data_IF_360677798212
#
_entry.id   IF_360677798212
#
_cell.length_a   1.000
_cell.length_b   1.000
_cell.length_c   1.000
_cell.angle_alpha   90.00
_cell.angle_beta   90.00
_cell.angle_gamma   90.00
#
_symmetry.space_group_name_H-M   'P 1'
#
loop_
_entity.id
_entity.type
_entity.pdbx_description
1 polymer ?
#
# COMPACT_ATOMS: atom_id res chain seq x y z
N UNK A 1 4.99 -72.25 -24.49
CA UNK A 1 5.16 -71.30 -23.46
C UNK A 1 4.73 -69.38 -24.27
N UNK A 2 4.90 -69.31 -25.04
CA UNK A 2 4.60 -68.20 -25.42
C UNK A 2 3.14 -67.76 -26.05
N UNK A 3 2.07 -67.67 -25.34
CA UNK A 3 0.32 -67.48 -25.35
C UNK A 3 0.65 -66.47 -24.02
N UNK A 4 0.88 -67.19 -22.88
CA UNK A 4 0.88 -66.13 -21.46
C UNK A 4 1.44 -64.86 -21.26
N UNK A 5 2.62 -64.62 -22.65
CA UNK A 5 3.28 -63.14 -22.71
C UNK A 5 2.72 -62.03 -23.02
N UNK A 6 2.03 -62.49 -23.81
CA UNK A 6 0.93 -61.64 -24.63
C UNK A 6 -0.77 -61.12 -23.75
N UNK A 7 -0.75 -61.80 -22.98
CA UNK A 7 -2.39 -61.24 -22.29
C UNK A 7 -1.23 -60.37 -21.38
N UNK A 8 -0.42 -60.38 -20.50
CA UNK A 8 0.13 -59.89 -19.55
C UNK A 8 0.49 -58.10 -20.24
N UNK A 9 1.36 -58.53 -21.17
CA UNK A 9 1.39 -57.29 -22.47
C UNK A 9 0.07 -56.18 -22.58
N UNK A 10 -0.95 -56.66 -23.29
CA UNK A 10 -2.30 -56.43 -23.23
C UNK A 10 -2.86 -55.40 -21.72
N UNK A 11 -3.00 -56.26 -21.36
CA UNK A 11 -3.35 -55.64 -20.00
C UNK A 11 -2.80 -54.94 -19.43
N UNK A 12 -1.16 -54.50 -19.18
CA UNK A 12 -0.54 -53.34 -19.19
C UNK A 12 -1.06 -52.10 -19.96
N UNK A 13 -0.84 -52.68 -21.28
CA UNK A 13 -1.27 -51.37 -21.96
C UNK A 13 -2.63 -50.68 -22.10
N UNK A 14 -3.62 -51.93 -21.51
CA UNK A 14 -5.13 -51.44 -21.62
C UNK A 14 -4.98 -50.74 -20.32
N UNK A 15 -4.53 -50.88 -19.14
CA UNK A 15 -3.90 -50.45 -17.41
C UNK A 15 -3.45 -49.08 -17.82
N UNK A 16 -2.35 -49.09 -18.91
CA UNK A 16 -2.25 -47.50 -19.12
C UNK A 16 -2.72 -46.28 -19.94
N UNK A 17 -3.62 -47.20 -20.61
CA UNK A 17 -4.38 -46.09 -21.36
C UNK A 17 -5.84 -45.66 -20.69
N UNK A 18 -5.99 -46.82 -19.93
CA UNK A 18 -7.25 -46.46 -18.94
C UNK A 18 -6.83 -45.67 -17.90
N UNK A 19 -5.76 -45.42 -17.41
CA UNK A 19 -4.74 -44.56 -16.50
C UNK A 19 -4.70 -43.09 -17.33
N UNK A 20 -4.17 -42.90 -18.33
CA UNK A 20 -4.16 -41.71 -19.45
C UNK A 20 -5.60 -41.39 -19.37
N UNK A 21 -6.46 -41.82 -19.68
CA UNK A 21 -8.24 -41.36 -20.02
C UNK A 21 -8.57 -41.28 -18.66
N UNK A 22 -8.04 -41.36 -17.20
CA UNK A 22 -8.51 -40.64 -16.07
C UNK A 22 -7.84 -39.06 -15.94
N UNK A 23 -6.73 -38.77 -16.44
CA UNK A 23 -6.24 -37.64 -16.41
C UNK A 23 -6.73 -36.33 -17.09
N UNK A 24 -7.67 -37.00 -18.38
CA UNK A 24 -8.32 -35.79 -19.08
C UNK A 24 -9.25 -35.28 -18.33
N UNK A 25 -9.04 -34.79 -17.19
CA UNK A 25 -9.85 -34.00 -16.55
C UNK A 25 -10.26 -32.60 -17.38
N UNK A 26 -11.41 -32.65 -18.39
CA UNK A 26 -11.53 -31.22 -19.34
C UNK A 26 -11.60 -30.15 -18.26
N UNK A 27 -10.55 -29.07 -18.39
CA UNK A 27 -10.49 -27.90 -17.79
C UNK A 27 -12.40 -26.98 -18.34
N UNK A 28 -13.19 -27.45 -17.64
CA UNK A 28 -14.26 -26.78 -17.62
C UNK A 28 -14.20 -25.58 -16.94
N UNK A 29 -13.94 -24.29 -17.66
CA UNK A 29 -13.96 -23.23 -17.28
C UNK A 29 -15.10 -23.06 -16.08
N UNK A 30 -14.55 -22.98 -14.59
CA UNK A 30 -15.64 -22.80 -13.29
C UNK A 30 -16.30 -22.00 -13.72
N UNK A 31 -17.63 -21.92 -13.65
CA UNK A 31 -18.48 -20.10 -13.56
C UNK A 31 -19.06 -19.72 -11.86
N UNK A 32 -18.20 -18.44 -11.51
CA UNK A 32 -18.92 -18.81 -10.05
C UNK A 32 -19.97 -17.20 -10.49
N UNK A 33 -21.68 -17.69 -10.48
CA UNK A 33 -22.43 -16.60 -10.14
C UNK A 33 -22.29 -15.35 -9.12
N UNK A 34 -22.46 -13.93 -9.31
CA UNK A 34 -21.90 -13.22 -8.39
C UNK A 34 -22.67 -12.05 -8.55
N UNK A 35 -23.08 -10.63 -7.36
CA UNK A 35 -24.06 -10.07 -7.66
C UNK A 35 -23.25 -8.74 -7.50
N UNK A 36 -23.60 -7.49 -8.27
CA UNK A 36 -22.48 -6.45 -8.00
C UNK A 36 -21.72 -6.00 -6.49
N UNK A 37 -23.20 -5.68 -6.03
CA UNK A 37 -22.88 -5.58 -4.81
C UNK A 37 -21.47 -6.61 -3.49
N UNK A 38 -22.09 -7.90 -4.16
CA UNK A 38 -21.28 -8.79 -3.12
C UNK A 38 -19.77 -8.15 -3.86
N UNK A 39 -19.68 -7.96 -5.45
CA UNK A 39 -18.05 -8.15 -5.70
C UNK A 39 -17.84 -6.24 -5.22
N UNK A 40 -18.40 -5.52 -5.53
CA UNK A 40 -18.03 -4.54 -4.46
C UNK A 40 -18.20 -3.82 -3.17
N UNK A 41 -18.35 -5.00 -2.48
CA UNK A 41 -17.92 -4.70 -1.04
C UNK A 41 -16.69 -5.59 -0.80
N UNK A 42 -16.61 -6.94 -1.50
CA UNK A 42 -15.26 -7.43 -1.51
C UNK A 42 -14.28 -6.71 -2.10
N UNK A 43 -14.47 -5.71 -3.06
CA UNK A 43 -13.51 -4.84 -3.46
C UNK A 43 -12.67 -4.12 -2.49
N UNK A 44 -14.01 -3.20 -1.77
CA UNK A 44 -13.72 -1.98 -1.34
C UNK A 44 -12.46 -2.39 -0.02
N UNK A 45 -13.04 -4.20 0.87
CA UNK A 45 -12.33 -3.99 1.48
C UNK A 45 -10.60 -4.91 1.38
N UNK A 46 -10.10 -5.77 -0.11
CA UNK A 46 -9.83 -6.42 -0.41
C UNK A 46 -8.45 -5.41 -1.50
N UNK A 47 -9.08 -4.59 -2.22
CA UNK A 47 -8.01 -4.25 -3.31
C UNK A 47 -7.04 -2.96 -2.83
N UNK A 48 -5.68 -3.58 -3.11
CA UNK A 48 -4.77 -3.36 -2.97
C UNK A 48 -3.97 -1.65 -2.77
N UNK A 49 -5.00 -0.93 -3.74
CA UNK A 49 -4.76 0.45 -3.57
C UNK A 49 -5.49 1.05 -2.92
N UNK A 50 -6.87 0.51 -2.40
CA UNK A 50 -7.32 1.33 -0.94
C UNK A 50 -6.56 1.46 0.27
N UNK A 51 -6.30 -0.10 0.24
CA UNK A 51 -5.09 -0.59 1.47
C UNK A 51 -4.33 0.41 1.55
N UNK A 52 -3.35 0.32 0.33
CA UNK A 52 -2.12 1.31 0.08
C UNK A 52 -2.39 2.73 1.11
N UNK A 53 -3.68 3.24 -0.29
CA UNK A 53 -3.84 4.77 0.36
C UNK A 53 -4.30 5.36 1.88
N UNK A 54 -4.60 4.20 2.52
CA UNK A 54 -5.47 3.94 4.00
C UNK A 54 -4.23 3.89 4.81
N UNK A 55 -2.90 3.15 4.09
CA UNK A 55 -2.19 3.19 5.26
C UNK A 55 -1.31 4.11 4.99
N UNK A 56 -1.11 4.64 3.90
CA UNK A 56 -0.49 6.36 3.63
C UNK A 56 -1.22 7.22 4.99
N UNK A 57 -2.60 7.38 4.68
CA UNK A 57 -3.12 8.14 5.66
C UNK A 57 -2.85 7.91 7.23
N UNK A 58 -2.87 6.49 7.62
CA UNK A 58 -2.31 6.52 8.98
C UNK A 58 -0.67 6.61 9.01
N UNK A 59 -0.23 6.76 8.05
CA UNK A 59 1.50 6.91 7.98
C UNK A 59 1.94 8.31 8.98
N UNK A 60 0.83 9.44 7.60
CA UNK A 60 0.77 10.78 8.09
C UNK A 60 -0.17 11.03 9.45
N UNK A 61 -0.84 10.27 9.85
CA UNK A 61 -1.48 10.46 11.50
C UNK A 61 -0.06 10.12 12.21
N UNK A 62 0.64 8.83 12.54
CA UNK A 62 1.58 8.66 12.93
C UNK A 62 2.82 9.63 13.17
N UNK A 63 3.05 10.26 11.43
CA UNK A 63 3.98 11.34 11.54
C UNK A 63 4.18 12.71 12.39
N UNK A 64 2.50 12.71 12.29
CA UNK A 64 1.63 14.33 12.70
C UNK A 64 1.89 14.03 14.54
N UNK A 65 1.65 12.68 15.21
CA UNK A 65 2.25 12.15 16.41
C UNK A 65 3.37 12.48 17.02
N UNK A 66 4.22 12.02 15.89
CA UNK A 66 5.93 12.45 15.72
C UNK A 66 6.39 13.81 16.10
N UNK A 67 5.39 14.92 15.96
CA UNK A 67 5.50 16.17 15.65
C UNK A 67 5.96 16.58 17.22
N UNK A 68 5.06 15.80 17.93
CA UNK A 68 5.23 16.31 19.20
C UNK A 68 6.32 15.97 19.92
N UNK A 69 6.93 15.31 19.72
CA UNK A 69 8.38 15.50 20.07
C UNK A 69 9.02 17.13 20.36
N UNK A 70 9.01 17.79 19.59
CA UNK A 70 8.92 18.98 19.10
C UNK A 70 9.17 20.04 20.29
N UNK A 71 7.94 19.64 21.04
CA UNK A 71 7.40 20.70 22.41
C UNK A 71 6.92 19.52 23.47
N UNK A 72 7.42 18.37 23.72
CA UNK A 72 7.65 17.24 24.62
C UNK A 72 8.83 17.48 25.65
N UNK A 73 8.98 17.00 26.71
CA UNK A 73 10.43 16.67 27.19
C UNK A 73 11.08 15.97 26.25
N UNK A 74 12.52 16.22 25.84
CA UNK A 74 13.70 14.75 25.80
C UNK A 74 13.61 14.57 27.05
N UNK A 75 13.88 13.09 27.35
CA UNK A 75 14.47 12.60 28.74
C UNK A 75 15.34 11.58 27.72
N UNK A 76 17.02 12.07 28.45
CA UNK A 76 17.95 10.75 27.88
C UNK A 76 18.33 10.45 29.45
N UNK A 77 18.88 8.92 28.99
CA UNK A 77 19.68 8.67 30.06
C UNK A 77 20.50 7.59 29.70
N UNK A 78 21.58 7.99 30.35
CA UNK A 78 23.04 7.24 30.19
C UNK A 78 23.98 7.07 30.83
N UNK A 79 24.59 5.52 30.74
CA UNK A 79 25.89 5.11 31.78
C UNK A 79 26.94 4.95 30.75
N UNK A 80 28.11 5.98 31.19
CA UNK A 80 29.29 5.84 30.90
C UNK A 80 30.47 5.45 31.61
N UNK A 81 31.25 4.11 31.05
CA UNK A 81 32.74 4.23 31.85
C UNK A 81 33.70 4.99 30.95
N UNK A 82 34.30 5.19 31.42
CA UNK A 82 35.70 6.04 30.86
C UNK A 82 37.01 5.93 31.78
N UNK A 83 37.70 5.38 31.51
CA UNK A 83 39.36 5.21 32.11
C UNK A 83 40.23 6.21 30.83
N UNK A 84 41.01 6.88 32.07
CA UNK A 84 41.82 8.23 31.51
C UNK A 84 42.85 8.42 32.09
N UNK A 85 44.08 8.26 32.02
CA UNK A 85 45.26 9.56 32.89
C UNK A 85 45.59 11.28 32.27
N UNK A 86 44.83 11.39 31.39
CA UNK A 86 44.39 12.90 30.68
C UNK A 86 44.13 13.75 32.10
N UNK A 87 45.88 14.85 32.11
CA UNK A 87 45.27 15.27 33.98
C UNK A 87 44.20 16.05 33.89
N UNK A 88 43.63 16.74 32.93
CA UNK A 88 42.03 17.79 33.07
C UNK A 88 40.94 16.56 33.33
N UNK A 89 41.11 15.54 32.77
CA UNK A 89 39.68 14.32 32.95
C UNK A 89 39.89 13.60 33.99
N UNK A 90 41.27 13.05 34.38
CA UNK A 90 41.53 12.73 35.59
C UNK A 90 41.41 13.54 36.71
N UNK A 91 41.75 14.69 37.13
CA UNK A 91 41.48 15.23 38.04
C UNK A 91 39.86 15.89 38.49
N UNK A 92 39.36 16.10 37.18
CA UNK A 92 37.98 16.40 37.03
C UNK A 92 36.83 15.02 37.33
N UNK A 93 37.40 14.07 36.99
CA UNK A 93 36.75 12.64 37.47
C UNK A 93 36.75 12.66 39.15
N UNK A 94 37.50 12.65 40.05
CA UNK A 94 38.04 12.33 40.86
C UNK A 94 37.18 13.35 41.85
N UNK A 95 37.32 14.78 41.42
CA UNK A 95 36.48 15.84 41.67
C UNK A 95 34.93 15.25 42.01
N UNK A 96 34.79 15.00 40.86
CA UNK A 96 32.77 14.72 40.65
C UNK A 96 32.54 13.32 41.98
N UNK A 97 33.69 12.58 41.60
CA UNK A 97 33.61 11.62 42.89
C UNK A 97 33.92 12.10 43.97
N UNK A 98 34.03 12.58 44.31
CA UNK A 98 34.16 13.30 45.92
C UNK A 98 35.00 12.85 46.02
N UNK A 99 36.55 12.52 45.47
CA UNK A 99 37.37 11.46 46.29
C UNK A 99 38.74 12.12 46.04
N UNK A 100 38.99 13.67 45.86
CA UNK A 100 39.74 14.47 46.31
C UNK A 100 40.59 14.81 47.55
N UNK A 101 41.66 14.77 47.46
CA UNK A 101 42.53 14.74 49.07
C UNK A 101 43.75 15.99 48.69
N UNK A 102 43.81 15.84 49.69
CA UNK A 102 45.31 17.40 49.67
C UNK A 102 46.45 16.79 48.53
N UNK A 103 46.83 15.90 48.84
CA UNK A 103 47.60 14.58 48.07
C UNK A 103 47.68 14.90 46.61
N UNK A 104 46.37 15.61 46.05
CA UNK A 104 45.95 15.33 44.36
C UNK A 104 46.49 16.33 44.02
N UNK A 105 47.08 17.40 45.07
CA UNK A 105 47.12 18.96 44.19
C UNK A 105 48.78 19.21 44.18
N UNK A 106 49.30 18.41 44.18
CA UNK A 106 50.72 18.07 43.84
C UNK A 106 51.25 18.18 42.58
N UNK A 107 51.85 19.36 42.03
CA UNK A 107 51.87 19.87 40.79
C UNK A 107 52.88 18.04 39.77
N UNK A 108 53.23 17.35 41.02
CA UNK A 108 53.72 16.22 39.60
C UNK A 108 52.94 14.94 39.78
N UNK A 109 51.62 14.96 40.10
CA UNK A 109 50.55 14.39 40.03
C UNK A 109 49.60 14.85 39.27
N UNK A 110 49.16 16.32 39.00
CA UNK A 110 48.02 16.79 38.20
C UNK A 110 48.91 16.75 37.20
N UNK A 111 50.04 17.05 36.39
CA UNK A 111 50.89 17.22 35.30
C UNK A 111 50.80 15.69 34.63
N UNK A 112 51.09 14.84 35.55
CA UNK A 112 50.93 13.19 35.38
C UNK A 112 50.61 12.34 36.10
N UNK A 113 48.93 11.98 36.06
CA UNK A 113 48.40 11.47 37.01
C UNK A 113 48.38 9.99 36.41
N UNK A 114 47.96 9.10 37.25
CA UNK A 114 47.41 7.50 37.26
C UNK A 114 46.43 7.54 36.21
N UNK A 115 46.02 6.55 35.70
CA UNK A 115 45.05 6.40 35.03
C UNK A 115 43.66 6.06 35.86
N UNK A 116 42.46 6.82 35.52
CA UNK A 116 41.51 7.09 36.78
C UNK A 116 40.32 6.28 35.92
N UNK A 117 39.13 5.67 36.66
CA UNK A 117 38.43 4.75 36.11
C UNK A 117 37.13 5.78 36.47
N UNK A 118 35.99 6.01 35.78
CA UNK A 118 35.03 6.60 36.14
C UNK A 118 33.68 6.30 35.54
N UNK A 119 32.40 6.20 36.45
CA UNK A 119 31.82 5.66 35.91
C UNK A 119 30.56 6.33 36.45
N UNK A 120 29.93 7.30 35.29
CA UNK A 120 28.96 7.84 35.43
C UNK A 120 27.66 7.62 34.61
N UNK A 121 26.31 7.90 35.71
CA UNK A 121 24.68 7.82 34.72
C UNK A 121 24.52 9.47 34.93
N UNK A 122 23.85 9.94 33.56
CA UNK A 122 23.59 10.82 33.40
C UNK A 122 21.84 10.83 33.10
N UNK A 123 21.01 11.54 33.85
CA UNK A 123 19.84 11.62 33.25
C UNK A 123 19.93 13.14 32.96
N UNK A 124 19.19 13.11 31.82
CA UNK A 124 19.19 14.68 31.24
C UNK A 124 18.08 15.17 30.20
N UNK A 125 17.14 16.53 30.45
CA UNK A 125 15.98 16.31 30.49
C UNK A 125 16.20 17.83 29.75
N UNK A 126 15.92 17.68 28.04
CA UNK A 126 15.51 19.02 27.46
C UNK A 126 14.12 19.59 27.04
N UNK A 127 13.59 20.38 27.37
CA UNK A 127 12.32 21.06 27.50
C UNK A 127 12.25 22.27 26.30
N UNK A 128 11.87 22.16 24.87
CA UNK A 128 11.69 23.41 24.17
C UNK A 128 10.33 24.12 24.88
N UNK A 129 10.51 25.41 24.87
CA UNK A 129 9.95 26.57 25.59
C UNK A 129 9.01 27.08 24.56
N UNK A 130 9.90 27.66 23.55
CA UNK A 130 9.46 28.51 22.75
C UNK A 130 10.30 28.21 21.63
N UNK A 131 9.44 27.65 20.17
CA UNK A 131 9.94 27.08 19.31
C UNK A 131 8.91 27.23 18.12
N UNK A 132 9.02 28.38 17.58
CA UNK A 132 7.55 28.61 16.96
C UNK A 132 7.75 27.89 15.31
N UNK A 133 8.88 27.68 14.67
CA UNK A 133 9.07 26.56 13.73
C UNK A 133 8.58 25.49 13.89
N UNK A 134 8.51 24.89 14.97
CA UNK A 134 8.14 23.79 15.39
C UNK A 134 6.33 23.39 15.38
N UNK A 135 5.94 24.73 16.01
CA UNK A 135 4.50 25.47 16.08
C UNK A 135 3.97 25.21 14.73
N UNK A 136 4.42 25.60 14.02
CA UNK A 136 4.08 25.70 12.21
C UNK A 136 4.36 24.65 11.69
N UNK A 137 5.28 23.96 11.80
CA UNK A 137 5.63 22.45 11.21
C UNK A 137 4.72 21.29 11.21
N UNK A 138 4.17 21.54 13.26
CA UNK A 138 2.58 20.85 13.71
C UNK A 138 1.29 21.29 13.04
N UNK A 139 1.59 22.43 12.48
CA UNK A 139 0.31 22.74 11.86
C UNK A 139 0.20 22.20 9.97
N UNK A 140 1.44 22.07 9.88
CA UNK A 140 1.52 21.95 8.06
C UNK A 140 1.42 20.23 8.34
N UNK A 141 2.12 19.17 9.47
CA UNK A 141 1.84 18.03 9.82
C UNK A 141 0.23 17.62 9.56
N UNK A 142 -1.01 18.72 10.60
CA UNK A 142 -2.42 18.30 10.76
C UNK A 142 -2.77 19.02 9.18
N UNK A 143 -2.60 19.52 8.51
CA UNK A 143 -3.02 19.58 7.02
C UNK A 143 -2.99 18.36 6.59
N UNK A 144 -1.14 17.93 6.35
CA UNK A 144 -0.81 17.03 5.54
C UNK A 144 -1.34 15.65 5.69
N UNK A 145 -1.89 15.63 6.94
CA UNK A 145 -2.65 14.22 7.30
C UNK A 145 -4.02 14.38 6.60
N UNK A 146 -5.06 15.29 6.89
CA UNK A 146 -6.20 15.53 6.09
C UNK A 146 -6.04 15.36 4.90
N UNK A 147 -5.05 16.20 4.04
CA UNK A 147 -4.63 15.56 2.84
C UNK A 147 -4.48 14.58 2.03
N UNK A 148 -3.92 13.32 2.96
CA UNK A 148 -3.90 12.13 2.73
C UNK A 148 -4.96 10.92 3.16
N UNK A 149 -6.25 12.09 3.90
CA UNK A 149 -7.23 10.98 3.91
C UNK A 149 -8.12 11.40 3.21
N UNK A 150 -8.15 12.35 2.38
CA UNK A 150 -9.04 13.20 1.30
C UNK A 150 -8.42 12.26 -0.09
N UNK A 151 -7.20 11.76 0.01
CA UNK A 151 -6.56 11.40 -1.16
C UNK A 151 -7.11 9.76 -0.96
N UNK A 152 -6.89 9.54 0.14
CA UNK A 152 -7.47 7.94 0.16
C UNK A 152 -8.93 7.76 0.06
N UNK A 153 -10.31 8.46 0.36
CA UNK A 153 -10.84 8.41 -0.10
C UNK A 153 -11.22 8.78 -1.65
N UNK A 154 -10.66 9.41 -2.08
CA UNK A 154 -10.73 9.45 -3.59
C UNK A 154 -10.17 8.57 -4.71
N UNK A 155 -9.35 8.02 -3.45
CA UNK A 155 -8.65 6.27 -4.13
C UNK A 155 -10.15 5.27 -4.15
N UNK A 156 -10.80 5.25 -3.10
CA UNK A 156 -11.67 4.24 -2.91
C UNK A 156 -13.11 5.00 -4.05
N UNK A 157 -13.35 5.89 -4.41
CA UNK A 157 -14.23 6.02 -4.71
C UNK A 157 -13.96 5.98 -6.69
N UNK A 158 -12.45 6.20 -6.90
CA UNK A 158 -11.89 5.83 -8.32
C UNK A 158 -11.76 4.48 -8.23
N UNK A 159 -11.60 3.72 -7.26
CA UNK A 159 -11.48 2.30 -7.33
C UNK A 159 -12.49 1.87 -7.79
N UNK A 160 -14.06 2.26 -7.16
CA UNK A 160 -15.61 1.61 -7.21
C UNK A 160 -15.58 2.31 -8.62
N UNK A 161 -15.08 3.29 -9.22
CA UNK A 161 -16.01 3.68 -10.59
C UNK A 161 -15.41 2.77 -11.80
N UNK A 162 -13.78 2.63 -11.37
CA UNK A 162 -13.37 1.07 -12.38
C UNK A 162 -14.04 -0.06 -11.64
N UNK A 163 -13.96 -0.59 -11.10
CA UNK A 163 -14.81 -1.64 -10.70
C UNK A 163 -16.24 -1.59 -11.40
N UNK A 164 -17.39 -0.60 -11.19
CA UNK A 164 -18.16 -0.76 -12.03
C UNK A 164 -18.40 -0.24 -13.55
N UNK A 165 -17.09 0.00 -14.16
CA UNK A 165 -16.85 0.11 -15.70
C UNK A 165 -16.61 -1.21 -15.88
N UNK A 166 -15.58 -1.69 -14.72
CA UNK A 166 -15.09 -3.51 -15.10
C UNK A 166 -16.74 -4.60 -15.18
N UNK A 167 -17.39 -3.92 -14.49
CA UNK A 167 -18.57 -5.07 -14.19
C UNK A 167 -19.46 -4.87 -15.00
N UNK A 168 -19.54 -3.85 -15.99
CA UNK A 168 -20.68 -3.18 -17.00
C UNK A 168 -20.21 -3.80 -18.34
N UNK A 169 -18.78 -3.84 -18.56
CA UNK A 169 -18.17 -4.76 -19.22
C UNK A 169 -18.00 -6.05 -19.57
N UNK A 170 -18.25 -7.15 -18.01
CA UNK A 170 -18.55 -7.95 -18.10
C UNK A 170 -19.97 -8.76 -18.56
N UNK A 171 -20.79 -7.60 -17.98
CA UNK A 171 -22.26 -7.64 -18.29
C UNK A 171 -22.64 -7.44 -20.04
N UNK A 172 -21.69 -6.97 -20.69
CA UNK A 172 -21.64 -6.66 -22.00
C UNK A 172 -20.98 -7.69 -22.62
N UNK A 173 -20.41 -8.09 -22.47
CA UNK A 173 -19.66 -9.56 -22.91
C UNK A 173 -20.46 -10.61 -22.88
N UNK A 174 -21.36 -10.90 -21.69
CA UNK A 174 -22.49 -12.29 -21.59
C UNK A 174 -23.57 -11.34 -22.95
N UNK A 175 -23.83 -10.61 -22.88
CA UNK A 175 -24.79 -10.16 -23.50
C UNK A 175 -24.78 -10.41 -25.07
N UNK A 176 -23.63 -10.11 -25.51
CA UNK A 176 -22.70 -10.23 -26.89
C UNK A 176 -22.99 -11.65 -27.21
N UNK A 177 -22.75 -12.68 -25.94
CA UNK A 177 -21.86 -14.06 -26.37
C UNK A 177 -23.70 -14.78 -26.65
N UNK A 178 -24.54 -13.85 -25.96
CA UNK A 178 -26.08 -14.55 -25.92
C UNK A 178 -26.77 -14.20 -27.29
N UNK A 179 -26.37 -13.43 -27.87
CA UNK A 179 -26.77 -12.92 -29.21
C UNK A 179 -26.96 -13.32 -30.37
N UNK A 180 -24.90 -13.80 -30.08
CA UNK A 180 -24.31 -14.50 -31.40
C UNK A 180 -24.82 -16.26 -30.87
N UNK A 181 -25.09 -16.80 -29.89
CA UNK A 181 -25.10 -17.85 -29.41
C UNK A 181 -26.77 -17.88 -30.82
N UNK A 182 -27.33 -17.20 -30.22
CA UNK A 182 -28.75 -16.92 -30.73
C UNK A 182 -28.76 -16.61 -32.63
N UNK A 183 -27.76 -15.56 -32.88
CA UNK A 183 -27.64 -15.86 -34.39
C UNK A 183 -26.98 -16.69 -35.16
N UNK A 184 -26.52 -17.50 -34.50
CA UNK A 184 -25.74 -18.93 -34.63
C UNK A 184 -26.77 -19.96 -35.28
N UNK A 185 -27.66 -20.06 -34.07
CA UNK A 185 -28.62 -20.82 -34.08
C UNK A 185 -29.91 -20.88 -35.33
N UNK A 186 -30.12 -19.20 -35.94
CA UNK A 186 -30.69 -19.16 -36.94
C UNK A 186 -30.04 -19.05 -38.17
N UNK A 187 -28.49 -19.11 -37.97
CA UNK A 187 -27.60 -19.08 -38.99
C UNK A 187 -27.71 -20.42 -39.55
N UNK A 188 -28.17 -21.80 -38.44
CA UNK A 188 -27.67 -22.73 -38.89
C UNK A 188 -29.53 -23.11 -39.40
N UNK A 189 -30.42 -23.06 -38.95
CA UNK A 189 -31.69 -23.16 -39.17
C UNK A 189 -31.79 -22.71 -40.63
N UNK A 190 -31.26 -21.59 -41.41
CA UNK A 190 -31.10 -20.83 -42.71
C UNK A 190 -30.21 -22.18 -43.34
N UNK A 191 -29.26 -22.59 -43.05
CA UNK A 191 -28.02 -23.68 -44.08
C UNK A 191 -28.70 -24.44 -43.90
N UNK A 192 -29.71 -25.34 -43.07
CA UNK A 192 -30.43 -26.27 -43.30
C UNK A 192 -31.06 -26.63 -44.43
N UNK A 193 -31.96 -25.36 -44.42
CA UNK A 193 -33.35 -25.06 -45.91
C UNK A 193 -31.86 -24.98 -47.30
N UNK A 194 -31.06 -23.68 -47.29
CA UNK A 194 -30.21 -24.24 -48.23
C UNK A 194 -29.38 -25.34 -48.99
N UNK A 195 -28.69 -26.42 -47.87
CA UNK A 195 -28.72 -27.35 -47.83
C UNK A 195 -29.77 -28.54 -48.63
N UNK A 196 -31.29 -28.25 -48.57
CA UNK A 196 -32.12 -28.98 -48.78
C UNK A 196 -32.27 -28.65 -50.00
N UNK A 197 -32.74 -27.41 -50.23
CA UNK A 197 -32.86 -26.36 -52.07
C UNK A 197 -31.71 -27.14 -52.95
N UNK A 198 -30.25 -27.02 -52.42
CA UNK A 198 -29.69 -27.38 -53.05
C UNK A 198 -29.56 -28.91 -52.92
N UNK A 199 -29.55 -29.82 -52.48
CA UNK A 199 -29.51 -31.26 -52.73
C UNK A 199 -30.75 -31.43 -53.77
N UNK A 200 -32.00 -30.83 -53.67
CA UNK A 200 -33.22 -30.62 -54.96
C UNK A 200 -32.70 -29.76 -56.13
N UNK A 201 -31.46 -29.58 -56.21
CA UNK A 201 -30.97 -29.17 -57.66
C UNK A 201 -31.77 -27.73 -57.60
N UNK A 202 -31.97 -26.75 -56.54
CA UNK A 202 -32.53 -25.07 -56.87
C UNK A 202 -31.90 -24.65 -57.14
N UNK A 203 -30.38 -24.58 -56.43
CA UNK A 203 -29.62 -23.59 -56.12
C UNK A 203 -27.98 -24.16 -56.57
N UNK A 204 -27.06 -22.76 -56.90
CA UNK A 204 -25.86 -23.61 -56.69
C UNK A 204 -25.19 -23.84 -55.43
N UNK A 205 -24.12 -24.39 -55.81
CA UNK A 205 -23.32 -24.30 -54.71
C UNK A 205 -22.45 -23.97 -53.98
N UNK A 206 -22.43 -22.30 -54.75
CA UNK A 206 -21.72 -21.10 -54.05
C UNK A 206 -22.59 -20.53 -52.73
N UNK A 207 -24.15 -20.76 -52.72
CA UNK A 207 -24.60 -20.63 -52.14
C UNK A 207 -24.59 -20.89 -50.35
N UNK A 208 -24.12 -22.42 -50.82
CA UNK A 208 -23.97 -23.44 -49.71
C UNK A 208 -22.41 -23.00 -49.34
N UNK A 209 -21.68 -22.76 -49.85
CA UNK A 209 -20.44 -22.31 -49.61
C UNK A 209 -20.56 -21.06 -48.65
N UNK A 210 -21.46 -19.78 -49.24
CA UNK A 210 -21.51 -18.43 -48.56
C UNK A 210 -22.17 -18.40 -46.84
N UNK A 211 -23.20 -19.45 -46.82
CA UNK A 211 -23.69 -19.88 -45.80
C UNK A 211 -22.74 -20.34 -45.13
N UNK A 212 -21.89 -21.47 -45.02
CA UNK A 212 -21.14 -22.21 -44.40
C UNK A 212 -19.90 -20.86 -44.33
N UNK A 213 -19.69 -20.26 -45.00
CA UNK A 213 -18.34 -19.22 -44.34
C UNK A 213 -19.16 -18.03 -43.07
N UNK A 214 -20.32 -17.84 -43.38
CA UNK A 214 -21.31 -17.28 -42.22
C UNK A 214 -21.30 -18.13 -41.32
N UNK A 215 -21.28 -19.23 -41.58
CA UNK A 215 -21.72 -19.97 -39.77
C UNK A 215 -20.21 -20.09 -39.48
N UNK A 216 -19.11 -19.83 -39.85
CA UNK A 216 -17.56 -19.99 -39.53
C UNK A 216 -17.45 -18.71 -38.74
N UNK A 217 -17.66 -17.32 -39.77
CA UNK A 217 -17.55 -16.00 -38.76
C UNK A 217 -18.73 -15.57 -37.62
N UNK A 218 -19.20 -16.19 -37.29
CA UNK A 218 -20.34 -16.37 -35.97
C UNK A 218 -19.97 -16.94 -35.25
N UNK A 219 -19.17 -18.20 -35.35
CA UNK A 219 -18.15 -19.03 -34.61
C UNK A 219 -17.17 -18.60 -33.62
N UNK A 220 -16.39 -17.72 -34.80
CA UNK A 220 -15.18 -16.34 -34.86
C UNK A 220 -15.55 -15.64 -33.67
N UNK A 221 -17.16 -15.12 -33.79
CA UNK A 221 -17.67 -14.43 -33.11
C UNK A 221 -17.98 -14.57 -31.99
N UNK A 222 -18.05 -15.54 -31.78
CA UNK A 222 -18.41 -16.47 -30.27
C UNK A 222 -17.06 -16.83 -30.05
N UNK A 223 -15.85 -17.36 -30.01
CA UNK A 223 -14.77 -17.39 -29.44
C UNK A 223 -14.42 -16.34 -29.36
N UNK A 224 -14.24 -14.88 -30.07
CA UNK A 224 -14.29 -13.42 -29.28
C UNK A 224 -14.55 -13.07 -27.99
N UNK A 225 -16.24 -13.60 -27.86
CA UNK A 225 -16.94 -12.93 -26.94
C UNK A 225 -16.47 -13.86 -25.98
N UNK A 226 -16.15 -14.97 -25.83
CA UNK A 226 -15.67 -15.72 -24.83
C UNK A 226 -14.64 -15.39 -24.20
N UNK A 227 -13.67 -14.89 -24.85
CA UNK A 227 -12.59 -14.01 -24.14
C UNK A 227 -12.40 -13.08 -23.97
N UNK A 228 -13.35 -12.33 -23.87
CA UNK A 228 -13.60 -10.76 -23.62
C UNK A 228 -14.15 -11.16 -22.54
N UNK A 229 -15.46 -11.88 -21.92
CA UNK A 229 -15.79 -12.29 -20.63
C UNK A 229 -14.82 -12.96 -19.69
N UNK A 230 -13.43 -14.08 -20.49
CA UNK A 230 -12.60 -14.33 -19.60
C UNK A 230 -11.61 -13.08 -19.37
N UNK A 231 -11.40 -12.18 -20.04
CA UNK A 231 -10.50 -10.94 -20.36
C UNK A 231 -11.37 -9.91 -19.06
N UNK A 232 -12.57 -9.71 -18.87
CA UNK A 232 -13.71 -9.11 -17.90
C UNK A 232 -13.52 -9.66 -16.82
N UNK A 233 -13.52 -10.83 -16.65
CA UNK A 233 -13.57 -11.37 -15.31
C UNK A 233 -12.44 -11.42 -14.90
N UNK A 234 -11.02 -11.83 -15.56
CA UNK A 234 -9.72 -11.64 -15.02
C UNK A 234 -9.37 -10.25 -15.00
N UNK A 235 -9.81 -8.85 -15.30
CA UNK A 235 -9.64 -7.75 -14.72
C UNK A 235 -10.38 -7.28 -13.36
N UNK A 236 -12.07 -8.06 -13.34
CA UNK A 236 -12.43 -8.04 -11.73
C UNK A 236 -11.55 -8.97 -10.62
N UNK A 237 -10.94 -9.79 -11.23
CA UNK A 237 -9.78 -10.63 -10.09
C UNK A 237 -8.86 -9.85 -9.83
N UNK A 238 -8.19 -9.20 -10.53
CA UNK A 238 -7.26 -8.31 -10.45
C UNK A 238 -7.48 -6.80 -9.28
N UNK A 239 -8.39 -6.36 -9.60
CA UNK A 239 -9.05 -5.71 -8.81
C UNK A 239 -9.37 -6.03 -7.32
N UNK A 240 -9.94 -7.34 -7.16
CA UNK A 240 -10.10 -7.49 -6.38
C UNK A 240 -8.86 -8.24 -5.53
N UNK A 241 -7.40 -8.12 -5.97
CA UNK A 241 -6.55 -8.43 -5.71
C UNK A 241 -6.60 -10.44 -5.48
N UNK A 242 -7.28 -10.88 -6.28
CA UNK A 242 -6.95 -12.58 -6.56
C UNK A 242 -7.12 -13.01 -7.27
N UNK A 243 -6.58 -14.17 -7.24
CA UNK A 243 -5.69 -15.20 -8.35
C UNK A 243 -7.35 -15.85 -9.37
N UNK A 244 -7.59 -16.09 -10.64
CA UNK A 244 -8.49 -16.28 -11.05
C UNK A 244 -8.85 -17.48 -11.32
N UNK A 245 -7.67 -18.70 -10.93
CA UNK A 245 -6.95 -19.48 -11.00
C UNK A 245 -8.02 -20.48 -12.24
N UNK A 246 -8.43 -20.05 -13.90
CA UNK A 246 -9.42 -20.65 -14.58
C UNK A 246 -10.61 -20.44 -14.31
N UNK A 247 -11.09 -19.55 -13.54
CA UNK A 247 -12.77 -18.95 -13.17
C UNK A 247 -13.00 -18.21 -13.46
N UNK A 248 -14.51 -17.95 -13.96
CA UNK A 248 -15.09 -16.45 -14.63
C UNK A 248 -16.23 -16.27 -13.84
N UNK A 249 -16.31 -14.76 -13.49
CA UNK A 249 -17.84 -14.14 -13.07
C UNK A 249 -18.55 -14.50 -13.40
N UNK A 250 -20.08 -14.67 -13.49
CA UNK A 250 -21.23 -14.08 -14.38
C UNK A 250 -22.35 -13.72 -13.61
N UNK A 251 -22.57 -12.31 -14.46
CA UNK A 251 -23.46 -11.41 -13.53
C UNK A 251 -24.27 -12.03 -12.98
N UNK A 252 -24.86 -11.66 -12.06
CA UNK A 252 -26.48 -11.94 -11.66
C UNK A 252 -27.71 -11.14 -11.97
N UNK A 253 -27.12 -10.21 -12.22
CA UNK A 253 -28.14 -8.85 -13.07
C UNK A 253 -28.03 -8.47 -14.06
N UNK A 254 -29.01 -8.29 -14.63
CA UNK A 254 -29.05 -8.03 -16.73
C UNK A 254 -28.58 -6.92 -16.32
N UNK A 255 -27.31 -6.16 -17.59
CA UNK A 255 -27.19 -4.89 -18.23
C UNK A 255 -28.60 -4.21 -18.42
N UNK A 256 -29.16 -3.37 -17.40
CA UNK A 256 -30.40 -2.49 -18.24
C UNK A 256 -29.61 -0.93 -18.07
N UNK A 257 -30.22 -0.60 -19.13
CA UNK A 257 -29.80 1.03 -19.99
C UNK A 257 -31.01 1.61 -19.27
N UNK A 258 -30.33 2.33 -18.03
CA UNK A 258 -31.18 3.87 -17.71
C UNK A 258 -30.72 5.08 -18.28
N UNK A 259 -32.03 5.06 -19.21
CA UNK A 259 -31.75 6.73 -19.51
C UNK A 259 -31.78 7.68 -18.52
N UNK A 260 -30.67 8.20 -17.70
CA UNK A 260 -30.47 9.19 -17.29
C UNK A 260 -30.17 10.68 -18.20
N UNK A 261 -30.97 11.34 -18.32
CA UNK A 261 -30.73 12.60 -19.31
C UNK A 261 -29.90 13.35 -17.93
N UNK A 262 -28.67 13.28 -18.00
CA UNK A 262 -27.72 13.99 -17.32
C UNK A 262 -27.70 15.39 -18.22
N UNK A 263 -28.29 16.27 -17.21
CA UNK A 263 -28.32 17.76 -17.19
C UNK A 263 -27.08 18.00 -17.12
N UNK A 264 -26.97 18.75 -17.95
CA UNK A 264 -25.31 19.66 -18.49
C UNK A 264 -25.16 20.43 -17.69
N UNK A 265 -25.25 20.62 -16.23
CA UNK A 265 -24.16 21.28 -15.48
C UNK A 265 -23.06 21.54 -15.27
N UNK A 266 -22.92 22.47 -16.26
CA UNK A 266 -21.19 22.86 -16.58
C UNK A 266 -20.67 23.73 -15.50
N UNK A 267 -20.86 22.97 -14.40
CA UNK A 267 -20.65 23.83 -12.84
C UNK A 267 -19.52 22.70 -12.74
N UNK A 268 -18.38 23.37 -12.46
CA UNK A 268 -17.36 22.10 -11.56
C UNK A 268 -17.84 21.94 -10.00
N UNK A 269 -18.02 20.43 -9.71
CA UNK A 269 -18.47 19.90 -8.22
C UNK A 269 -17.50 20.54 -7.58
N UNK A 270 -17.69 21.36 -6.65
CA UNK A 270 -16.62 21.77 -5.46
C UNK A 270 -15.97 20.76 -4.70
N UNK A 271 -17.42 19.83 -4.46
CA UNK A 271 -17.26 18.65 -3.28
C UNK A 271 -16.27 17.56 -4.27
N UNK A 272 -15.29 17.63 -5.25
CA UNK A 272 -14.33 17.07 -5.85
C UNK A 272 -13.35 16.75 -4.65
N UNK A 273 -12.50 15.72 -4.63
CA UNK A 273 -12.13 15.35 -3.67
C UNK A 273 -10.76 15.54 -3.78
N UNK A 274 -10.67 15.49 -5.25
CA UNK A 274 -9.33 15.52 -5.68
C UNK A 274 -8.98 17.50 -5.54
N UNK A 275 -9.97 18.13 -5.90
CA UNK A 275 -9.67 19.49 -5.57
C UNK A 275 -9.57 20.06 -4.18
N UNK A 276 -10.42 19.65 -3.24
CA UNK A 276 -10.18 19.53 -2.09
C UNK A 276 -8.71 19.14 -1.57
N UNK A 277 -8.35 17.81 -2.11
CA UNK A 277 -6.76 17.67 -1.72
C UNK A 277 -5.88 18.50 -1.99
N UNK A 278 -5.61 19.31 -3.39
CA UNK A 278 -5.15 20.60 -3.96
C UNK A 278 -5.38 21.63 -2.85
N UNK A 279 -6.67 21.79 -2.97
CA UNK A 279 -6.73 23.03 -1.71
C UNK A 279 -5.84 23.00 -0.37
N UNK A 280 -6.22 21.49 0.50
CA UNK A 280 -5.53 21.65 1.16
C UNK A 280 -4.19 21.46 1.53
N UNK A 281 -3.46 20.92 -0.10
CA UNK A 281 -2.04 20.96 -0.01
C UNK A 281 -1.27 22.45 0.45
N UNK A 282 -2.10 23.02 -0.91
CA UNK A 282 -1.75 24.48 -0.67
C UNK A 282 -1.90 25.01 0.75
N UNK A 283 -2.57 24.92 1.55
CA UNK A 283 -2.38 25.36 2.83
C UNK A 283 -1.14 24.54 3.50
N UNK A 284 -0.76 23.30 3.53
CA UNK A 284 0.05 22.83 4.28
C UNK A 284 1.27 23.54 3.49
N UNK A 285 1.47 23.72 2.35
CA UNK A 285 2.64 24.56 2.05
C UNK A 285 3.04 25.59 2.46
N UNK A 286 1.71 26.60 2.69
CA UNK A 286 1.96 27.94 3.83
C UNK A 286 2.16 27.61 4.72
N UNK A 287 1.93 26.89 5.97
CA UNK A 287 2.60 26.75 6.88
C UNK A 287 4.10 26.15 7.05
N UNK A 288 4.55 25.68 5.85
CA UNK A 288 5.88 25.08 5.73
C UNK A 288 6.58 26.44 5.60
N UNK A 289 6.01 26.85 4.70
CA UNK A 289 6.85 28.54 4.39
C UNK A 289 6.97 29.12 5.75
N UNK A 290 5.57 29.42 6.65
CA UNK A 290 5.55 30.13 7.84
C UNK A 290 6.73 29.18 8.80
N UNK A 291 7.11 28.11 8.74
CA UNK A 291 7.96 27.12 9.33
C UNK A 291 8.88 27.71 8.97
N UNK A 292 9.63 27.36 8.37
CA UNK A 292 10.71 28.12 7.17
C UNK A 292 11.05 29.30 8.16
N UNK A 293 10.83 29.76 7.79
CA UNK A 293 10.48 31.93 8.04
C UNK A 293 10.50 31.39 10.24
N UNK A 294 10.35 31.19 10.17
CA UNK A 294 9.95 30.99 11.74
C UNK A 294 11.62 30.63 12.27
N UNK A 295 12.20 29.97 11.33
CA UNK A 295 13.60 29.71 12.12
C UNK A 295 14.59 30.57 12.16
N UNK A 296 14.43 31.58 11.76
CA UNK A 296 14.65 33.07 12.11
C UNK A 296 14.35 33.63 13.50
N UNK A 297 13.51 33.31 13.95
CA UNK A 297 13.62 33.42 15.45
C UNK A 297 13.85 32.91 16.45
N UNK A 298 14.16 33.50 17.40
CA UNK A 298 15.06 33.07 18.37
C UNK A 298 14.27 32.00 19.17
N UNK A 299 14.64 30.48 20.03
CA UNK A 299 14.44 29.94 20.57
C UNK A 299 14.83 30.16 21.95
N UNK A 300 13.99 29.21 22.47
CA UNK A 300 14.13 29.15 24.20
C UNK A 300 13.81 27.84 24.39
N UNK A 301 15.12 27.21 25.27
CA UNK A 301 14.89 25.66 25.61
C UNK A 301 15.49 25.87 27.17
N UNK A 302 14.55 24.92 28.00
CA UNK A 302 15.15 24.85 29.44
C UNK A 302 15.78 23.54 29.14
N UNK A 303 16.66 23.30 30.27
CA UNK A 303 17.29 22.32 30.08
C UNK A 303 18.14 22.03 31.63
N UNK A 304 18.12 20.43 32.12
CA UNK A 304 18.85 20.35 33.35
C UNK A 304 19.10 18.85 33.36
N UNK A 305 20.36 18.29 33.99
CA UNK A 305 21.28 17.22 33.98
C UNK A 305 20.97 16.93 35.41
N UNK A 306 21.03 15.55 35.97
CA UNK A 306 21.23 15.10 37.47
C UNK A 306 22.21 13.67 37.11
N UNK A 307 23.46 13.79 37.75
CA UNK A 307 24.57 12.76 37.13
C UNK A 307 24.94 12.44 38.59
N UNK A 308 25.64 11.11 38.75
CA UNK A 308 26.13 9.99 39.35
C UNK A 308 27.43 9.81 38.74
N UNK A 309 27.81 9.83 40.05
CA UNK A 309 29.75 9.42 39.52
C UNK A 309 30.05 8.61 40.82
N UNK A 310 31.44 7.41 40.11
CA UNK A 310 31.83 6.56 41.19
C UNK A 310 32.57 5.98 40.24
N UNK A 311 33.62 5.58 41.21
CA UNK A 311 34.77 4.53 40.50
C UNK A 311 34.75 3.47 40.31
N UNK A 312 33.44 2.52 40.84
CA UNK A 312 33.31 1.00 40.32
C UNK A 312 32.22 0.89 40.10
N UNK A 313 31.47 -0.01 39.58
CA UNK A 313 30.31 -0.15 38.32
C UNK A 313 29.36 -0.17 39.49
N UNK A 314 28.28 0.51 39.07
CA UNK A 314 26.80 0.41 39.84
C UNK A 314 27.29 0.28 41.04
N UNK A 315 28.02 1.33 41.51
CA UNK A 315 28.11 2.21 42.94
C UNK A 315 27.54 3.63 42.15
N UNK A 316 27.17 4.47 43.20
CA UNK A 316 26.49 6.11 42.67
C UNK A 316 26.37 6.68 44.23
N UNK A 317 27.90 6.91 44.10
CA UNK A 317 28.52 7.49 45.57
C UNK A 317 28.69 8.59 45.60
N UNK A 318 28.73 9.88 44.57
CA UNK A 318 28.66 11.21 44.51
C UNK A 318 27.41 11.72 43.03
N UNK A 319 27.06 12.76 43.27
CA UNK A 319 26.01 13.43 42.24
C UNK A 319 26.56 14.48 42.39
N UNK A 320 25.76 15.58 41.13
CA UNK A 320 25.57 16.36 40.73
C UNK A 320 24.37 17.13 40.08
N UNK A 321 23.92 18.25 39.90
CA UNK A 321 23.04 18.66 38.67
C UNK A 321 23.42 20.14 38.34
N UNK A 322 22.63 20.15 37.18
CA UNK A 322 23.10 21.39 36.08
C UNK A 322 21.29 21.44 35.45
N UNK A 323 21.16 22.46 35.92
CA UNK A 323 19.61 23.34 35.18
C UNK A 323 19.95 24.66 34.94
N UNK A 324 19.06 25.20 33.78
CA UNK A 324 19.40 25.81 33.07
C UNK A 324 18.37 26.76 31.92
N UNK A 325 18.32 28.04 31.43
CA UNK A 325 17.43 28.04 30.30
C UNK A 325 18.52 28.57 29.15
N UNK A 326 18.25 27.91 27.74
CA UNK A 326 19.08 28.72 26.66
C UNK A 326 18.29 29.21 25.48
N UNK A 327 18.71 30.88 25.39
CA UNK A 327 18.13 31.60 24.64
C UNK A 327 19.13 31.64 23.45
N UNK A 328 18.62 30.55 22.09
CA UNK A 328 19.43 30.27 21.04
C UNK A 328 18.94 31.41 19.92
N UNK A 329 19.44 31.91 19.30
CA UNK A 329 19.38 33.01 18.30
C UNK A 329 20.20 32.97 16.74
N UNK A 330 19.41 32.18 15.74
CA UNK A 330 20.19 31.79 14.39
C UNK A 330 20.17 33.34 13.69
N UNK A 331 21.42 33.89 14.03
CA UNK A 331 20.87 35.20 13.21
C UNK A 331 21.72 35.31 11.71
N UNK A 332 22.16 34.36 10.92
CA UNK A 332 22.38 34.51 10.25
C UNK A 332 22.88 33.11 9.62
N UNK A 333 21.92 32.40 8.59
CA UNK A 333 22.31 30.75 8.31
C UNK A 333 22.63 30.70 6.64
N UNK A 334 23.64 31.01 6.29
CA UNK A 334 24.27 31.07 4.37
C UNK A 334 23.21 31.10 3.27
#
# INVERSE_FOLDING_TARGET
MTKKKNLNTMRKFFTVVFVFSLVLKGFSQDTIRISRAELEQRMVDQNLQVKLANDEAKLAQAELLGTRAMYLPNVNASYTFSNTNNPLYAFGSKLNQERITQMDFDPAKLNAPDAISNFATKIEVQQPIINMDAVYLKKAGQVKSEVLKIKAERTKEYIQFEFKKAYMQLQLAYRMLETLENAKTTTLANKKVIDNYFKNGMIQKTEVLYIDVRVKEIENQIAYAKSNIKNASDYLYFLLDEESFNKVFKPTEKLEFQNQILENTATLNVERKDLQAYQKSLEAYDYLIKSTKAKFLPRLNAFGSFELYDNKFAQFGANGYLAGVQLSWNVFDG
#
